data_IF_246486416668
#
_entry.id   IF_246486416668
#
_cell.length_a   1.000
_cell.length_b   1.000
_cell.length_c   1.000
_cell.angle_alpha   90.00
_cell.angle_beta   90.00
_cell.angle_gamma   90.00
#
_symmetry.space_group_name_H-M   'P 1'
#
loop_
_entity.id
_entity.type
_entity.pdbx_description
1 polymer ?
#
# COMPACT_ATOMS: atom_id res chain seq x y z
N UNK A 1 13.60 31.65 7.77
CA UNK A 1 13.60 30.41 8.46
C UNK A 1 11.98 29.95 7.71
N UNK A 2 12.65 27.88 7.36
CA UNK A 2 10.98 27.56 6.52
C UNK A 2 10.34 27.02 7.97
N UNK A 3 9.01 27.15 7.37
CA UNK A 3 7.74 26.33 8.60
C UNK A 3 7.84 25.27 8.11
N UNK A 4 7.40 24.25 9.02
CA UNK A 4 7.42 22.95 9.62
C UNK A 4 6.37 22.50 8.99
N UNK A 5 6.18 21.71 9.12
CA UNK A 5 4.37 20.68 8.45
C UNK A 5 3.77 20.90 9.49
N UNK A 6 4.10 20.37 10.86
CA UNK A 6 3.55 20.63 11.90
C UNK A 6 2.91 21.80 12.76
N UNK A 7 3.38 23.20 11.80
CA UNK A 7 3.42 24.72 12.25
C UNK A 7 2.38 24.84 11.30
N UNK A 8 1.75 24.19 10.10
CA UNK A 8 0.73 24.89 9.41
C UNK A 8 -0.87 24.84 9.96
N UNK A 9 -1.87 25.50 9.73
CA UNK A 9 -3.48 25.01 10.03
C UNK A 9 -3.46 23.98 9.47
N UNK A 10 -4.58 22.84 10.53
CA UNK A 10 -5.05 22.05 9.52
C UNK A 10 -3.95 20.88 9.14
N UNK A 11 -2.90 20.59 9.56
CA UNK A 11 -1.45 19.73 9.17
C UNK A 11 -1.98 18.48 9.83
N UNK A 12 -3.09 17.63 10.38
CA UNK A 12 -3.66 16.68 10.81
C UNK A 12 -4.58 15.88 10.07
N UNK A 13 -5.26 17.38 9.32
CA UNK A 13 -6.33 16.64 7.92
C UNK A 13 -5.40 16.61 6.67
N UNK A 14 -4.88 15.04 6.85
CA UNK A 14 -4.67 14.53 5.77
C UNK A 14 -5.85 14.61 4.54
N UNK A 15 -5.43 15.30 3.20
CA UNK A 15 -6.30 14.67 2.04
C UNK A 15 -5.31 14.32 1.15
N UNK A 16 -5.97 13.07 0.66
CA UNK A 16 -5.51 12.52 -0.94
C UNK A 16 -6.20 12.31 -1.79
N UNK A 17 -5.51 12.33 -3.01
CA UNK A 17 -6.83 11.93 -4.43
C UNK A 17 -6.75 10.63 -4.40
N UNK A 18 -7.78 10.38 -3.65
CA UNK A 18 -8.17 9.03 -4.00
C UNK A 18 -8.25 7.58 -5.51
N UNK A 19 -8.35 8.81 -6.61
CA UNK A 19 -8.15 8.62 -8.32
C UNK A 19 -6.85 8.38 -8.37
N UNK A 20 -6.16 9.24 -8.07
CA UNK A 20 -4.38 9.09 -8.29
C UNK A 20 -4.09 7.59 -7.30
N UNK A 21 -4.42 7.34 -6.42
CA UNK A 21 -4.03 6.06 -5.75
C UNK A 21 -4.36 5.02 -5.84
N UNK A 22 -5.78 4.92 -6.20
CA UNK A 22 -6.61 3.42 -6.48
C UNK A 22 -5.86 3.33 -7.51
N UNK A 23 -5.19 4.01 -8.48
CA UNK A 23 -4.57 3.52 -9.72
C UNK A 23 -3.37 2.62 -9.59
N UNK A 24 -2.54 2.82 -8.58
CA UNK A 24 -0.89 2.39 -8.16
C UNK A 24 -1.76 1.41 -7.36
N UNK A 25 -2.85 1.67 -6.21
CA UNK A 25 -3.18 0.60 -5.74
C UNK A 25 -3.49 -0.82 -6.47
N UNK A 26 -3.88 -0.86 -7.66
CA UNK A 26 -4.64 -1.67 -8.13
C UNK A 26 -3.62 -2.45 -9.12
N UNK A 27 -2.74 -1.69 -9.27
CA UNK A 27 -1.08 -2.18 -10.21
C UNK A 27 -0.20 -2.76 -9.09
N UNK A 28 0.01 -2.48 -8.06
CA UNK A 28 0.45 -3.18 -6.86
C UNK A 28 -0.25 -4.58 -6.62
N UNK A 29 -1.59 -4.74 -6.31
CA UNK A 29 -2.04 -5.97 -5.84
C UNK A 29 -2.46 -6.50 -7.00
N UNK A 30 -2.09 -6.06 -8.34
CA UNK A 30 -1.92 -7.43 -9.44
C UNK A 30 -0.96 -8.19 -9.46
N UNK A 31 0.12 -6.53 -8.87
CA UNK A 31 1.33 -7.32 -8.86
C UNK A 31 1.66 -8.76 -8.09
N UNK A 32 1.15 -8.57 -7.03
CA UNK A 32 0.88 -9.13 -5.56
C UNK A 32 0.27 -10.35 -6.15
N UNK A 33 -0.70 -10.60 -6.67
CA UNK A 33 -1.76 -11.85 -6.75
C UNK A 33 -0.94 -12.49 -8.11
N UNK A 34 0.02 -12.14 -8.86
CA UNK A 34 0.76 -12.82 -9.48
C UNK A 34 1.96 -13.00 -8.86
N UNK A 35 2.48 -12.94 -8.27
CA UNK A 35 3.57 -13.24 -7.13
C UNK A 35 2.92 -14.77 -6.54
N UNK A 36 1.51 -14.46 -5.52
CA UNK A 36 1.08 -15.70 -4.83
C UNK A 36 0.77 -16.66 -5.91
N UNK A 37 -0.09 -16.27 -7.18
CA UNK A 37 -0.33 -17.21 -7.90
C UNK A 37 0.88 -18.40 -8.01
N UNK A 38 1.71 -17.64 -8.43
CA UNK A 38 3.48 -18.64 -9.13
C UNK A 38 3.81 -19.44 -7.40
N UNK A 39 3.70 -18.40 -6.43
CA UNK A 39 4.43 -19.46 -4.97
C UNK A 39 3.41 -20.81 -4.40
N UNK A 40 2.32 -20.32 -4.83
CA UNK A 40 1.22 -21.87 -5.00
C UNK A 40 1.18 -22.50 -5.81
N UNK A 41 1.55 -22.65 -7.53
CA UNK A 41 1.93 -23.40 -8.06
C UNK A 41 3.02 -23.85 -8.06
N UNK A 42 4.36 -23.38 -7.44
CA UNK A 42 5.37 -24.09 -6.85
C UNK A 42 5.08 -25.34 -5.76
N UNK A 43 3.85 -24.93 -4.95
CA UNK A 43 3.69 -25.49 -3.46
C UNK A 43 4.29 -25.08 -2.51
N UNK A 44 4.22 -23.59 -2.26
CA UNK A 44 4.69 -22.96 -0.93
C UNK A 44 3.45 -22.43 -0.55
N UNK A 45 3.41 -22.80 0.94
CA UNK A 45 2.72 -22.69 1.76
C UNK A 45 2.20 -20.93 1.93
N UNK A 46 1.50 -20.15 1.66
CA UNK A 46 1.12 -18.92 1.98
C UNK A 46 1.38 -18.85 3.34
N UNK A 47 2.53 -18.23 3.90
CA UNK A 47 2.82 -17.84 5.36
C UNK A 47 2.01 -16.34 5.23
N UNK A 48 0.96 -15.68 5.41
CA UNK A 48 -0.29 -15.27 5.48
C UNK A 48 0.71 -13.82 6.02
N UNK A 49 2.06 -13.71 6.78
CA UNK A 49 2.57 -12.78 7.78
C UNK A 49 3.00 -11.59 6.77
N UNK A 50 3.36 -11.63 5.33
CA UNK A 50 4.16 -10.34 4.19
C UNK A 50 2.32 -9.60 4.25
N UNK A 51 1.30 -10.05 3.81
CA UNK A 51 0.07 -9.66 3.46
C UNK A 51 -0.56 -8.75 4.12
N UNK A 52 -0.41 -9.26 5.68
CA UNK A 52 -1.30 -8.58 6.90
C UNK A 52 -0.76 -7.21 6.98
N UNK A 53 1.12 -7.38 7.00
CA UNK A 53 1.81 -6.13 7.49
C UNK A 53 1.70 -4.80 6.12
N UNK A 54 1.50 -5.52 4.89
CA UNK A 54 1.16 -4.21 3.81
C UNK A 54 -0.17 -3.55 3.55
N UNK A 55 -1.12 -4.32 4.79
CA UNK A 55 -2.62 -3.68 4.47
C UNK A 55 -3.26 -3.28 6.00
N UNK A 56 -2.36 -3.34 7.09
CA UNK A 56 -2.83 -2.68 8.61
C UNK A 56 -1.82 -1.40 8.69
#
# INVERSE_FOLDING_TARGET
MAKYIYQQDNWTDFKWDDKQISVLLASVRNLQGRILGRMSSLGFDFQTEATLDTIT
#
